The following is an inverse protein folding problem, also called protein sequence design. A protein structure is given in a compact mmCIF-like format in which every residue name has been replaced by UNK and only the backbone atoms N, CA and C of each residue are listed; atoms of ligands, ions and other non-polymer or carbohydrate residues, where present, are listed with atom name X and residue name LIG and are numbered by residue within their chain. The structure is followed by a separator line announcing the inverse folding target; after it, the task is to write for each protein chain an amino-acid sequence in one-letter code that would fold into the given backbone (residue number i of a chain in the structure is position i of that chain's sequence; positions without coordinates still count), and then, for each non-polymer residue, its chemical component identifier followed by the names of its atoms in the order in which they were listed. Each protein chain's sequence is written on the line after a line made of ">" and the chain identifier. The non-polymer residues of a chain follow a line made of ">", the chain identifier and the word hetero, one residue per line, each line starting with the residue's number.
data_IF_669612178500
#
_entry.id   IF_669612178500
#
_cell.length_a   1.000
_cell.length_b   1.000
_cell.length_c   1.000
_cell.angle_alpha   90.00
_cell.angle_beta   90.00
_cell.angle_gamma   90.00
#
_symmetry.space_group_name_H-M   'P 1'
#
loop_
_entity.id
_entity.type
_entity.pdbx_description
1 polymer ?
#
# COMPACT_ATOMS: atom_id res chain seq x y z
N UNK A 1 -22.17 -21.14 -22.68
CA UNK A 1 -22.37 -19.91 -22.46
C UNK A 1 -20.78 -19.53 -21.96
N UNK A 2 -19.88 -18.92 -23.16
CA UNK A 2 -18.59 -18.86 -22.97
C UNK A 2 -18.75 -17.27 -22.05
N UNK A 3 -18.30 -17.24 -20.97
CA UNK A 3 -17.59 -15.47 -20.50
C UNK A 3 -16.98 -15.64 -21.34
N UNK A 4 -16.90 -14.26 -21.77
CA UNK A 4 -16.03 -13.73 -22.58
C UNK A 4 -15.17 -12.41 -21.12
N UNK A 5 -14.25 -12.81 -20.21
CA UNK A 5 -13.58 -11.68 -19.75
C UNK A 5 -13.32 -10.79 -20.65
N UNK A 6 -13.64 -9.30 -20.57
CA UNK A 6 -13.24 -8.38 -20.71
C UNK A 6 -12.13 -8.18 -20.94
N UNK A 7 -11.07 -7.40 -22.01
CA UNK A 7 -9.94 -6.87 -22.13
C UNK A 7 -9.98 -6.17 -21.19
N UNK A 8 -8.08 -6.08 -20.14
CA UNK A 8 -7.88 -5.00 -19.52
C UNK A 8 -8.36 -3.12 -19.82
N UNK A 9 -8.68 -3.12 -21.18
CA UNK A 9 -8.96 -1.82 -21.28
C UNK A 9 -10.86 -1.02 -21.45
N UNK A 10 -11.31 -2.65 -20.85
CA UNK A 10 -12.68 -2.44 -21.09
C UNK A 10 -13.29 -2.32 -19.62
N UNK A 11 -12.49 -2.38 -18.80
CA UNK A 11 -12.82 -2.12 -17.22
C UNK A 11 -12.54 -1.41 -16.43
N UNK A 12 -13.00 -0.51 -15.75
CA UNK A 12 -12.79 1.04 -14.52
C UNK A 12 -11.94 0.24 -14.17
N UNK A 13 -10.43 0.97 -13.81
CA UNK A 13 -9.43 0.65 -13.19
C UNK A 13 -9.41 0.25 -11.91
N UNK A 14 -10.43 0.73 -10.91
CA UNK A 14 -10.95 0.33 -9.52
C UNK A 14 -11.31 -0.98 -9.68
N UNK A 15 -11.92 -2.00 -10.79
CA UNK A 15 -12.11 -2.70 -10.76
C UNK A 15 -11.20 -4.36 -10.16
N UNK A 16 -9.94 -3.46 -10.75
CA UNK A 16 -8.80 -4.69 -10.14
C UNK A 16 -9.04 -5.08 -8.62
N UNK A 17 -9.69 -4.02 -8.04
CA UNK A 17 -9.26 -4.12 -6.48
C UNK A 17 -10.19 -5.64 -6.47
N UNK A 18 -10.89 -5.81 -7.13
CA UNK A 18 -11.90 -7.26 -6.49
C UNK A 18 -11.22 -8.41 -7.04
N UNK A 19 -10.93 -9.08 -5.96
CA UNK A 19 -11.21 -10.66 -5.85
C UNK A 19 -9.39 -10.80 -5.08
N UNK A 20 -8.74 -10.00 -4.40
CA UNK A 20 -7.59 -10.28 -3.48
C UNK A 20 -7.91 -11.31 -2.17
N UNK A 21 -7.77 -12.52 -2.54
CA UNK A 21 -7.87 -13.61 -1.71
C UNK A 21 -7.20 -13.54 -0.70
N UNK A 22 -5.60 -13.43 -0.63
CA UNK A 22 -4.60 -13.79 -0.04
C UNK A 22 -4.64 -12.60 0.48
N UNK A 23 -4.71 -10.99 0.52
CA UNK A 23 -4.96 -9.90 1.58
C UNK A 23 -5.95 -10.29 2.11
N UNK A 24 -6.80 -10.80 2.00
CA UNK A 24 -8.28 -10.76 2.57
C UNK A 24 -7.60 -12.27 3.75
N UNK A 25 -7.00 -12.76 3.87
CA UNK A 25 -6.36 -13.74 4.38
C UNK A 25 -5.52 -12.97 5.26
N UNK A 26 -4.63 -12.64 5.02
CA UNK A 26 -3.66 -11.91 6.37
C UNK A 26 -4.41 -10.88 6.98
N UNK A 27 -5.79 -9.97 6.95
CA UNK A 27 -6.69 -9.24 7.59
C UNK A 27 -7.18 -10.43 8.44
N UNK A 28 -7.52 -11.98 8.12
CA UNK A 28 -8.73 -12.85 8.76
C UNK A 28 -7.27 -12.78 9.93
N UNK A 29 -6.08 -13.37 9.29
CA UNK A 29 -5.01 -13.99 10.21
C UNK A 29 -4.60 -13.15 11.73
N UNK A 30 -4.58 -11.59 10.91
CA UNK A 30 -3.92 -10.29 12.34
C UNK A 30 -5.20 -10.13 12.81
N UNK A 31 -6.37 -10.66 12.23
CA UNK A 31 -7.57 -10.36 13.32
C UNK A 31 -7.41 -11.21 14.41
N UNK A 32 -7.40 -12.84 14.32
CA UNK A 32 -6.88 -14.17 15.12
C UNK A 32 -5.82 -13.83 15.65
N UNK A 33 -4.96 -13.05 15.41
CA UNK A 33 -3.38 -12.88 16.24
C UNK A 33 -3.86 -11.92 17.71
N UNK A 34 -4.74 -10.86 16.88
CA UNK A 34 -4.91 -9.85 18.06
C UNK A 34 -6.50 -10.26 18.17
N UNK A 35 -7.16 -10.86 18.15
CA UNK A 35 -8.30 -11.37 18.66
C UNK A 35 -8.45 -11.99 20.39
N UNK A 36 -9.50 -11.68 21.38
CA UNK A 36 -9.08 -12.64 22.36
C UNK A 36 -8.52 -13.65 22.75
N UNK A 37 -8.40 -14.95 21.73
CA UNK A 37 -7.78 -15.87 21.94
C UNK A 37 -6.40 -16.01 21.06
N UNK A 38 -6.27 -14.76 20.56
CA UNK A 38 -4.87 -14.68 19.96
C UNK A 38 -3.53 -14.37 20.69
N UNK A 39 -2.19 -13.96 19.95
CA UNK A 39 -1.30 -14.17 20.86
C UNK A 39 -0.95 -12.57 21.77
N UNK A 40 -0.68 -13.04 22.81
CA UNK A 40 -0.45 -11.48 24.07
C UNK A 40 0.46 -10.94 23.08
N UNK A 41 1.50 -10.81 22.97
CA UNK A 41 2.23 -9.81 22.49
C UNK A 41 1.65 -8.51 21.17
N UNK A 42 1.11 -9.74 20.56
CA UNK A 42 0.52 -9.14 19.43
C UNK A 42 -0.72 -8.32 19.98
N UNK A 43 -2.13 -8.58 20.88
CA UNK A 43 -2.95 -8.13 20.95
C UNK A 43 -2.24 -6.53 22.25
N UNK A 44 -1.24 -6.28 22.93
CA UNK A 44 -0.63 -5.54 23.36
C UNK A 44 0.04 -4.37 21.95
N UNK A 45 -0.41 -5.02 21.38
CA UNK A 45 1.03 -3.32 20.66
C UNK A 45 -0.32 -2.11 20.17
N UNK A 46 0.15 -1.22 20.03
CA UNK A 46 -0.27 0.08 19.34
C UNK A 46 0.61 0.87 18.40
N UNK A 47 -0.12 1.61 17.72
CA UNK A 47 0.65 2.17 16.59
C UNK A 47 2.26 2.41 16.84
N UNK A 48 1.86 3.32 17.99
CA UNK A 48 3.68 3.82 18.67
C UNK A 48 4.22 2.64 18.98
N UNK A 49 4.30 1.74 20.10
CA UNK A 49 5.35 0.21 19.66
C UNK A 49 5.61 -0.07 18.83
N UNK A 50 4.67 -0.27 17.51
CA UNK A 50 5.35 -0.93 16.12
C UNK A 50 6.33 0.20 15.55
N UNK A 51 6.53 1.29 15.83
CA UNK A 51 7.51 2.16 15.01
C UNK A 51 8.77 2.40 15.10
N UNK A 52 9.46 1.52 15.60
CA UNK A 52 10.69 1.19 15.71
C UNK A 52 10.90 -0.33 15.17
N UNK A 53 9.89 -0.87 14.70
CA UNK A 53 9.93 -2.33 14.48
C UNK A 53 10.16 -2.23 12.65
N UNK A 54 8.97 -1.46 12.50
CA UNK A 54 9.04 -1.13 10.96
C UNK A 54 9.80 -0.02 10.20
N UNK A 55 10.59 0.37 10.95
CA UNK A 55 11.83 1.52 10.69
C UNK A 55 13.12 0.11 10.32
N UNK A 56 12.90 -0.61 11.48
CA UNK A 56 14.09 -1.81 11.30
C UNK A 56 14.28 -2.73 10.09
N UNK A 57 12.57 -3.31 9.64
CA UNK A 57 11.91 -3.56 8.48
C UNK A 57 12.44 -2.78 7.19
N UNK A 58 12.31 -1.89 7.36
CA UNK A 58 12.70 -1.03 6.15
C UNK A 58 14.25 -0.43 5.65
N UNK A 59 14.81 -0.60 6.92
CA UNK A 59 16.53 -0.75 6.64
C UNK A 59 17.07 -2.03 6.08
N UNK A 60 16.74 -3.57 6.56
CA UNK A 60 16.65 -4.23 6.02
C UNK A 60 16.09 -4.75 4.88
N UNK A 61 14.84 -4.12 4.16
CA UNK A 61 14.05 -4.34 2.86
C UNK A 61 15.41 -2.98 2.22
N UNK A 62 16.22 -2.13 2.64
CA UNK A 62 16.92 -1.35 1.72
C UNK A 62 18.39 -2.20 1.85
N UNK A 63 19.00 -2.51 2.41
CA UNK A 63 19.89 -3.69 2.61
C UNK A 63 19.83 -4.71 1.52
N UNK A 64 18.24 -5.49 1.57
CA UNK A 64 17.95 -6.59 0.64
C UNK A 64 18.05 -5.86 -1.16
N UNK A 65 17.96 -4.47 -0.61
CA UNK A 65 18.16 -3.88 -2.48
C UNK A 65 19.60 -3.53 -2.87
N UNK A 66 20.19 -3.21 -2.04
CA UNK A 66 21.67 -2.47 -2.10
C UNK A 66 22.57 -4.02 -2.58
N UNK A 67 22.26 -4.96 -1.99
CA UNK A 67 22.89 -6.32 -2.39
C UNK A 67 22.46 -7.07 -2.96
N UNK A 68 21.21 -6.94 -4.08
CA UNK A 68 20.51 -7.60 -5.31
C UNK A 68 20.04 -8.87 -4.71
N UNK A 69 19.81 -8.84 -3.08
CA UNK A 69 19.29 -10.52 -2.89
C UNK A 69 18.08 -10.50 -3.13
N UNK A 70 17.20 -11.25 -4.35
CA UNK A 70 15.73 -11.33 -4.29
C UNK A 70 15.79 -12.26 -2.92
N UNK A 71 15.76 -12.91 -1.96
CA UNK A 71 15.07 -13.83 -1.21
C UNK A 71 14.83 -13.58 -0.11
N UNK A 72 16.15 -12.51 -0.04
CA UNK A 72 16.21 -11.82 1.46
C UNK A 72 15.10 -10.34 1.08
N UNK A 73 15.35 -9.50 -0.19
CA UNK A 73 14.59 -8.85 -0.94
C UNK A 73 12.96 -8.99 -0.88
N UNK A 74 12.78 -10.49 -0.73
CA UNK A 74 11.18 -11.06 -0.92
C UNK A 74 10.51 -11.14 0.73
N UNK A 75 11.14 -11.19 1.65
CA UNK A 75 11.29 -11.42 2.81
C UNK A 75 10.69 -9.75 3.50
N UNK A 76 11.80 -9.33 3.38
CA UNK A 76 11.67 -7.94 4.10
C UNK A 76 10.49 -7.15 3.19
N UNK A 77 10.14 -7.30 2.36
CA UNK A 77 8.93 -6.56 1.38
C UNK A 77 7.45 -7.65 1.97
N UNK A 78 7.57 -8.72 2.50
CA UNK A 78 6.35 -9.23 3.42
C UNK A 78 6.31 -8.87 4.83
N UNK A 79 7.77 -8.19 5.80
CA UNK A 79 7.64 -7.85 6.96
C UNK A 79 6.99 -6.09 6.81
N UNK A 80 7.38 -5.63 5.46
CA UNK A 80 6.81 -4.01 5.63
C UNK A 80 5.03 -4.43 5.46
N UNK A 81 4.91 -5.39 4.70
CA UNK A 81 3.80 -5.85 4.29
C UNK A 81 3.01 -5.91 5.41
N UNK A 82 3.65 -6.73 6.32
CA UNK A 82 3.04 -7.09 7.96
C UNK A 82 2.85 -6.23 8.57
N UNK A 83 3.29 -4.97 8.88
CA UNK A 83 2.80 -3.70 9.36
C UNK A 83 2.22 -2.88 8.68
N UNK A 84 2.09 -3.05 7.46
CA UNK A 84 0.61 -2.25 7.17
C UNK A 84 -0.52 -2.52 7.53
N UNK A 85 -0.61 -4.35 7.22
CA UNK A 85 -1.64 -5.27 7.64
C UNK A 85 -1.83 -4.89 9.20
N UNK A 86 -0.95 -4.72 10.25
CA UNK A 86 -1.21 -4.90 11.33
C UNK A 86 -1.67 -2.99 11.78
N UNK A 87 -1.24 -1.96 11.35
CA UNK A 87 -1.34 -0.47 11.23
C UNK A 87 -3.28 -0.59 10.56
N UNK A 88 -3.44 -1.44 9.73
CA UNK A 88 -4.94 -1.48 9.08
C UNK A 88 -5.65 -2.08 10.32
N UNK A 89 -5.47 -3.04 11.33
CA UNK A 89 -6.18 -4.04 11.62
C UNK A 89 -6.29 -2.85 13.47
N UNK A 90 -5.39 -2.42 13.55
CA UNK A 90 -5.46 -1.43 14.56
C UNK A 90 -6.43 -0.15 14.71
N UNK A 91 -6.42 0.45 13.13
CA UNK A 91 -6.81 1.54 12.60
C UNK A 91 -8.59 0.70 12.74
N UNK A 92 -8.88 -0.54 12.52
CA UNK A 92 -10.05 -1.13 12.24
C UNK A 92 -10.88 -0.92 13.60
N UNK A 93 -10.05 -1.64 14.23
CA UNK A 93 -10.43 -2.08 15.69
C UNK A 93 -11.01 -0.29 16.13
N UNK A 94 -10.41 0.45 16.01
CA UNK A 94 -10.65 2.11 16.73
C UNK A 94 -12.11 2.49 15.70
N UNK A 95 -12.17 1.92 14.37
CA UNK A 95 -13.83 1.90 13.74
C UNK A 95 -13.19 3.17 12.68
N UNK A 96 -11.86 3.15 12.81
CA UNK A 96 -11.14 5.07 12.00
C UNK A 96 -11.19 4.89 10.25
N UNK A 97 -10.70 3.59 9.95
CA UNK A 97 -10.62 3.09 8.75
C UNK A 97 -9.73 1.48 8.75
N UNK A 98 -9.42 0.83 7.19
CA UNK A 98 -9.00 -0.37 7.14
C UNK A 98 -8.32 -0.82 5.79
N UNK A 99 -8.20 -1.84 5.88
CA UNK A 99 -6.63 -2.13 4.61
C UNK A 99 -7.64 -1.85 2.91
N UNK A 100 -9.00 -1.81 3.10
CA UNK A 100 -10.03 -1.54 1.87
C UNK A 100 -9.99 0.07 1.31
N UNK A 101 -10.07 0.87 2.45
CA UNK A 101 -9.76 2.09 2.35
C UNK A 101 -8.31 2.43 1.67
N UNK A 102 -7.31 1.84 2.58
CA UNK A 102 -6.57 2.19 2.43
C UNK A 102 -5.77 1.95 0.73
N UNK A 103 -6.19 0.65 0.40
CA UNK A 103 -6.12 0.15 -0.79
C UNK A 103 -6.88 1.34 -1.92
N UNK A 104 -7.67 1.46 -1.91
CA UNK A 104 -8.99 2.10 -2.65
C UNK A 104 -8.05 3.41 -2.73
N UNK A 105 -7.20 4.45 -1.13
CA UNK A 105 -7.18 5.97 -1.83
C UNK A 105 -6.05 5.51 -2.29
N UNK A 106 -4.81 4.59 -2.07
CA UNK A 106 -4.01 4.14 -3.14
C UNK A 106 -4.16 4.29 -4.62
N UNK A 107 -4.81 3.33 -4.88
CA UNK A 107 -5.47 2.97 -6.24
C UNK A 107 -5.71 4.18 -7.11
N UNK A 108 -6.62 5.10 -6.32
CA UNK A 108 -7.27 6.50 -6.62
C UNK A 108 -6.21 7.48 -7.30
N UNK A 109 -5.36 7.65 -6.18
CA UNK A 109 -4.11 8.41 -6.50
C UNK A 109 -3.19 7.74 -7.24
N UNK A 110 -2.92 6.62 -7.57
CA UNK A 110 -1.93 6.00 -8.78
C UNK A 110 -2.80 6.63 -10.32
N UNK A 111 -4.05 6.10 -10.39
CA UNK A 111 -4.76 6.15 -11.85
C UNK A 111 -4.78 7.81 -11.79
N UNK A 112 -5.25 8.59 -10.66
CA UNK A 112 -5.19 10.23 -11.30
C UNK A 112 -3.80 11.21 -11.85
N UNK A 113 -2.54 10.31 -10.96
CA UNK A 113 -1.43 10.96 -11.43
C UNK A 113 -0.31 10.11 -11.84
N UNK A 114 -1.36 9.15 -12.85
CA UNK A 114 -0.78 8.42 -14.25
C UNK A 114 -1.82 8.68 -15.27
N UNK A 115 -2.09 10.23 -15.61
CA UNK A 115 -3.42 10.20 -16.92
C UNK A 115 -2.44 9.88 -17.96
N UNK A 116 -0.99 9.76 -18.39
CA UNK A 116 -0.22 8.96 -19.60
C UNK A 116 -0.56 7.91 -19.44
N UNK A 117 -1.36 7.26 -18.61
CA UNK A 117 -1.47 5.84 -18.60
C UNK A 117 -3.22 5.25 -18.53
N UNK A 118 -3.67 6.08 -17.72
CA UNK A 118 -4.97 5.56 -17.34
C UNK A 118 -6.16 6.32 -17.79
N UNK A 119 -5.44 7.82 -19.05
CA UNK A 119 -6.28 8.40 -19.24
C UNK A 119 -5.76 9.05 -20.80
N UNK A 120 -5.93 10.33 -21.37
CA UNK A 120 -5.54 10.52 -22.72
C UNK A 120 -4.30 11.10 -23.14
N UNK A 121 -3.22 11.88 -22.11
CA UNK A 121 -2.72 12.62 -21.55
C UNK A 121 -1.39 11.63 -22.73
N UNK A 122 -0.11 11.97 -22.94
CA UNK A 122 0.71 11.98 -23.85
C UNK A 122 1.77 12.38 -23.29
N UNK A 123 2.55 11.44 -22.33
CA UNK A 123 4.17 11.36 -22.06
C UNK A 123 5.31 10.63 -22.60
N UNK A 124 6.07 11.76 -23.15
CA UNK A 124 6.87 10.47 -24.00
C UNK A 124 8.30 9.94 -22.69
N UNK A 125 8.57 10.51 -22.18
CA UNK A 125 9.69 10.52 -21.13
C UNK A 125 9.40 10.24 -19.62
N UNK A 126 10.35 9.55 -19.11
CA UNK A 126 10.58 9.65 -17.55
C UNK A 126 10.68 10.91 -16.62
N UNK A 127 11.39 11.82 -17.31
CA UNK A 127 11.33 13.44 -16.85
C UNK A 127 10.38 14.48 -16.95
N UNK A 128 9.70 14.03 -17.82
CA UNK A 128 8.45 14.61 -17.47
C UNK A 128 7.22 13.85 -17.01
N UNK A 129 7.26 12.69 -17.06
CA UNK A 129 6.49 11.95 -16.10
C UNK A 129 6.46 12.88 -14.69
N UNK A 130 7.65 12.45 -13.94
CA UNK A 130 8.59 12.80 -12.84
C UNK A 130 7.99 14.86 -12.63
N UNK A 131 8.14 14.99 -13.89
CA UNK A 131 7.53 16.44 -13.35
C UNK A 131 5.92 16.75 -13.23
N UNK A 132 4.88 15.93 -14.18
CA UNK A 132 3.93 16.15 -14.14
C UNK A 132 3.31 15.59 -12.51
N UNK A 133 4.04 14.36 -11.97
CA UNK A 133 3.68 13.93 -10.81
C UNK A 133 3.73 14.53 -9.86
N UNK A 134 5.29 15.89 -9.68
CA UNK A 134 5.35 16.54 -8.92
C UNK A 134 3.95 17.56 -8.95
N UNK A 135 3.64 17.92 -10.00
CA UNK A 135 2.57 18.99 -10.49
C UNK A 135 1.58 18.70 -9.47
N UNK A 136 0.91 17.29 -10.37
CA UNK A 136 -0.26 16.63 -9.57
C UNK A 136 -0.28 16.68 -8.09
N UNK A 137 0.86 16.52 -7.56
CA UNK A 137 0.69 16.65 -5.96
C UNK A 137 1.03 17.89 -5.49
N UNK A 138 0.95 18.75 -6.33
CA UNK A 138 1.22 19.68 -5.52
C UNK A 138 -0.57 20.85 -5.50
N UNK A 139 -0.61 20.32 -6.65
CA UNK A 139 -2.31 20.81 -6.75
C UNK A 139 -3.53 20.00 -5.89
N UNK A 140 -2.75 18.54 -5.19
CA UNK A 140 -3.78 18.09 -4.43
C UNK A 140 -3.91 18.10 -2.89
N UNK A 141 -2.96 19.78 -2.53
CA UNK A 141 -2.12 19.76 -0.90
C UNK A 141 -3.17 20.79 -0.88
N UNK A 142 -4.12 20.51 0.55
CA UNK A 142 -4.45 22.09 1.67
C UNK A 142 -2.88 21.65 2.22
N UNK A 143 -2.30 22.64 2.17
CA UNK A 143 -0.97 22.83 3.06
C UNK A 143 -0.68 21.53 4.47
N UNK A 144 0.25 20.52 3.68
CA UNK A 144 1.09 19.81 4.04
C UNK A 144 2.67 19.59 3.91
N UNK A 145 3.15 20.59 4.66
CA UNK A 145 4.93 20.64 4.88
C UNK A 145 5.50 18.74 4.60
N UNK A 146 6.02 18.58 3.98
CA UNK A 146 6.83 16.87 3.62
C UNK A 146 7.83 17.57 4.80
N UNK A 147 8.01 16.71 5.70
CA UNK A 147 9.44 16.83 6.41
C UNK A 147 10.81 16.11 6.23
N UNK A 148 10.21 15.27 4.99
CA UNK A 148 11.57 14.68 3.89
C UNK A 148 11.90 15.59 2.98
N UNK A 149 11.92 16.73 2.92
CA UNK A 149 12.09 17.59 1.72
C UNK A 149 12.34 18.80 2.10
N UNK A 150 13.55 18.86 3.15
CA UNK A 150 14.28 20.31 3.69
C UNK A 150 15.56 19.41 3.49
#
# INVERSE_FOLDING_TARGET
>A
MTRVTPGLDECHPLSYLQGMKEIRSLEKIMARLRGPKGCPWDRKQNHRTLRPMILEEVYELLEAIDEGDDDALREELGDVLLHIIFHAQLAKERRAFDLKSIARDLAEKLIRRHPHVFGKERIATSSQVLKRWHQLKQEEKPARRSSLGS
#
